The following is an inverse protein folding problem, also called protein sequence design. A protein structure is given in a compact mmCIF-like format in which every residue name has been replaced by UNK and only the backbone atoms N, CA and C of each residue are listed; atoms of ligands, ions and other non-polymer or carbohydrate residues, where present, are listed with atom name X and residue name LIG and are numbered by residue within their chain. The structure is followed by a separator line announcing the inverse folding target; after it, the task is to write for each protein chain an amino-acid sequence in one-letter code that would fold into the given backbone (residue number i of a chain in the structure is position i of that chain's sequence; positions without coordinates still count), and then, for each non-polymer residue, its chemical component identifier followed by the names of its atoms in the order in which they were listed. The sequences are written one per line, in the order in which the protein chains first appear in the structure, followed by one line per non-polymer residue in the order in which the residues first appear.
data_IF_361704751370
#
_entry.id   IF_361704751370
#
_cell.length_a   1.000
_cell.length_b   1.000
_cell.length_c   1.000
_cell.angle_alpha   90.00
_cell.angle_beta   90.00
_cell.angle_gamma   90.00
#
_symmetry.space_group_name_H-M   'P 1'
#
loop_
_entity.id
_entity.type
_entity.pdbx_description
1 polymer ?
#
# COMPACT_ATOMS: atom_id res chain seq x y z
N UNK A 1 -27.81 16.14 -1.02
CA UNK A 1 -26.58 16.92 -0.80
C UNK A 1 -25.68 16.22 -0.79
N UNK A 2 -24.63 16.58 -2.02
CA UNK A 2 -23.58 15.89 -2.25
C UNK A 2 -22.11 15.54 -0.18
N UNK A 3 -22.15 14.59 -0.05
CA UNK A 3 -20.99 14.70 1.34
C UNK A 3 -19.87 15.35 0.02
N UNK A 4 -19.50 16.21 0.50
CA UNK A 4 -17.82 16.31 0.05
C UNK A 4 -16.80 15.98 1.41
N UNK A 5 -17.36 15.00 2.48
CA UNK A 5 -16.40 14.48 3.51
C UNK A 5 -16.01 13.69 3.31
N UNK A 6 -16.21 12.84 2.55
CA UNK A 6 -15.67 11.86 1.69
C UNK A 6 -14.29 11.84 0.90
N UNK A 7 -12.91 11.70 1.04
CA UNK A 7 -12.19 12.22 0.49
C UNK A 7 -11.57 10.77 -0.85
N UNK A 8 -12.28 10.11 -0.97
CA UNK A 8 -12.31 9.29 -2.48
C UNK A 8 -12.78 9.40 -3.29
N UNK A 9 -13.32 10.12 -3.52
CA UNK A 9 -14.31 10.06 -4.88
C UNK A 9 -13.29 11.96 -5.73
N UNK A 10 -12.97 12.55 -4.72
CA UNK A 10 -11.92 13.47 -5.07
C UNK A 10 -10.46 12.91 -5.82
N UNK A 11 -10.30 11.97 -4.71
CA UNK A 11 -8.56 11.56 -4.75
C UNK A 11 -8.78 10.63 -6.24
N UNK A 12 -9.48 10.01 -6.51
CA UNK A 12 -10.21 8.72 -7.84
C UNK A 12 -10.14 10.06 -8.54
N UNK A 13 -10.73 11.27 -9.10
CA UNK A 13 -10.90 11.96 -10.27
C UNK A 13 -9.33 12.19 -10.76
N UNK A 14 -8.60 12.08 -9.65
CA UNK A 14 -7.01 12.44 -10.46
C UNK A 14 -6.81 11.14 -11.46
N UNK A 15 -7.06 9.91 -10.54
CA UNK A 15 -6.51 8.95 -11.61
C UNK A 15 -7.38 8.41 -12.47
N UNK A 16 -8.62 8.96 -12.54
CA UNK A 16 -9.52 8.34 -13.55
C UNK A 16 -9.88 9.42 -15.15
N UNK A 17 -9.68 10.76 -14.44
CA UNK A 17 -9.70 11.50 -15.56
C UNK A 17 -8.54 11.71 -16.46
N UNK A 18 -8.45 10.75 -17.64
CA UNK A 18 -7.40 11.15 -18.56
C UNK A 18 -6.80 12.92 -18.81
N UNK A 19 -7.75 13.60 -18.94
CA UNK A 19 -7.90 15.18 -18.87
C UNK A 19 -7.33 15.77 -17.53
N UNK A 20 -7.66 15.26 -16.31
CA UNK A 20 -6.95 15.76 -15.51
C UNK A 20 -5.24 14.97 -15.38
N UNK A 21 -5.50 13.25 -15.03
CA UNK A 21 -3.94 13.26 -14.87
C UNK A 21 -2.48 13.67 -15.76
N UNK A 22 -3.44 14.11 -17.59
CA UNK A 22 -2.24 15.06 -18.06
C UNK A 22 -1.59 15.90 -17.55
N UNK A 23 -2.15 16.67 -16.56
CA UNK A 23 -1.57 18.21 -16.44
C UNK A 23 -1.47 18.12 -14.78
N UNK A 24 -2.25 17.14 -13.73
CA UNK A 24 -2.69 17.29 -12.66
C UNK A 24 -2.31 16.13 -11.79
N UNK A 25 -1.29 16.19 -11.15
CA UNK A 25 -0.72 15.05 -9.97
C UNK A 25 -1.20 15.20 -8.31
N UNK A 26 -1.74 14.24 -7.77
CA UNK A 26 -2.14 14.45 -6.60
C UNK A 26 -0.95 13.99 -5.75
N UNK A 27 -0.40 15.47 -5.12
CA UNK A 27 0.88 15.73 -3.90
C UNK A 27 0.66 15.02 -2.47
N UNK A 28 -0.73 14.92 -2.08
CA UNK A 28 -1.03 14.02 -1.12
C UNK A 28 -2.09 14.95 -0.48
N UNK A 29 -2.93 14.12 0.40
CA UNK A 29 -3.82 14.14 1.66
C UNK A 29 -3.50 14.58 2.41
N UNK A 30 -4.15 15.64 3.14
CA UNK A 30 -3.86 16.57 4.04
C UNK A 30 -5.09 16.54 4.99
N UNK A 31 -5.58 16.01 6.11
CA UNK A 31 -6.19 15.89 7.22
C UNK A 31 -6.31 16.95 8.24
N UNK A 32 -6.68 17.73 8.54
CA UNK A 32 -6.77 18.94 9.57
C UNK A 32 -8.06 17.99 10.53
N UNK A 33 -7.60 17.41 12.01
CA UNK A 33 -7.85 17.55 13.27
C UNK A 33 -8.22 18.56 14.03
N UNK A 34 -9.08 18.25 14.59
CA UNK A 34 -9.67 19.20 16.03
C UNK A 34 -9.07 18.19 16.99
N UNK A 35 -8.16 19.04 17.96
CA UNK A 35 -7.53 17.83 18.84
C UNK A 35 -8.76 17.75 19.86
N UNK A 36 -9.60 18.59 20.34
CA UNK A 36 -10.54 19.16 21.32
C UNK A 36 -11.51 17.85 21.09
N UNK A 37 -12.26 17.68 20.08
CA UNK A 37 -13.58 17.33 19.36
C UNK A 37 -13.50 15.69 18.56
N UNK A 38 -12.00 15.87 18.41
CA UNK A 38 -11.76 14.31 17.31
C UNK A 38 -12.42 12.88 18.40
N UNK A 39 -11.98 12.76 19.38
CA UNK A 39 -12.61 11.69 20.08
C UNK A 39 -14.06 11.31 20.09
N UNK A 40 -15.08 12.52 20.23
CA UNK A 40 -16.04 12.20 20.49
C UNK A 40 -16.91 11.68 18.66
N UNK A 41 -16.24 12.13 17.79
CA UNK A 41 -16.35 11.76 16.49
C UNK A 41 -15.84 10.75 15.76
N UNK A 42 -14.85 10.31 16.57
CA UNK A 42 -14.44 8.85 16.06
C UNK A 42 -15.12 7.92 16.65
N UNK A 43 -15.37 7.80 17.73
CA UNK A 43 -16.30 7.19 18.80
C UNK A 43 -17.79 6.88 18.49
N UNK A 44 -18.20 8.28 17.69
CA UNK A 44 -19.36 8.23 17.06
C UNK A 44 -20.30 7.02 16.72
N UNK A 45 -21.28 5.94 17.39
CA UNK A 45 -21.85 5.31 16.74
C UNK A 45 -22.76 5.95 15.37
N UNK A 46 -22.59 5.02 13.92
CA UNK A 46 -23.44 5.39 12.87
C UNK A 46 -24.32 4.45 13.03
N UNK A 47 -25.33 4.31 12.05
CA UNK A 47 -26.81 3.57 11.79
C UNK A 47 -25.81 2.24 11.04
N UNK A 48 -26.23 1.39 11.28
CA UNK A 48 -25.99 0.35 10.07
C UNK A 48 -26.01 0.72 8.26
N UNK A 49 -24.84 0.55 7.79
CA UNK A 49 -24.29 1.17 6.87
C UNK A 49 -23.86 2.59 6.02
N UNK A 50 -24.12 3.47 7.47
CA UNK A 50 -23.57 4.68 7.23
C UNK A 50 -21.96 5.09 7.59
N UNK A 51 -20.96 4.98 7.28
CA UNK A 51 -19.60 5.27 7.26
C UNK A 51 -19.50 6.42 8.29
N UNK A 52 -18.45 6.47 9.10
CA UNK A 52 -18.11 7.48 10.20
C UNK A 52 -17.15 8.18 9.63
N UNK A 53 -17.63 9.19 8.31
CA UNK A 53 -16.65 10.12 8.02
C UNK A 53 -14.95 10.87 8.40
N UNK A 54 -15.24 10.88 10.10
CA UNK A 54 -14.41 11.02 10.59
C UNK A 54 -12.70 10.25 10.62
N UNK A 55 -13.16 8.94 10.56
CA UNK A 55 -12.37 7.92 10.72
C UNK A 55 -11.74 7.51 9.08
N UNK A 56 -12.98 7.74 8.33
CA UNK A 56 -12.27 7.85 6.89
C UNK A 56 -11.53 8.93 6.61
N UNK A 57 -11.61 10.07 6.83
CA UNK A 57 -10.72 11.16 6.39
C UNK A 57 -9.18 10.95 7.15
N UNK A 58 -9.17 10.37 8.37
CA UNK A 58 -8.11 10.00 9.04
C UNK A 58 -7.61 8.67 8.53
N UNK A 59 -7.83 7.73 7.79
CA UNK A 59 -7.88 7.00 7.48
C UNK A 59 -7.24 6.85 6.34
N UNK A 60 -7.67 7.96 5.14
CA UNK A 60 -7.21 8.51 3.76
C UNK A 60 -5.48 9.43 3.91
N UNK A 61 -5.82 9.99 5.39
CA UNK A 61 -4.66 11.28 5.05
C UNK A 61 -2.68 10.54 4.69
N UNK A 62 -2.89 11.51 4.06
CA UNK A 62 -0.66 11.38 4.16
C UNK A 62 -0.24 12.15 5.05
N UNK A 63 -0.75 12.83 5.80
CA UNK A 63 -0.58 13.87 7.06
C UNK A 63 -1.45 14.27 7.92
N UNK A 64 -1.36 13.97 8.77
CA UNK A 64 -2.33 14.89 9.84
C UNK A 64 -1.64 15.95 10.77
N UNK A 65 -2.69 17.23 10.30
CA UNK A 65 -2.90 18.23 11.22
C UNK A 65 -3.58 18.57 12.49
N UNK A 66 -2.91 17.53 13.67
CA UNK A 66 -3.71 18.33 14.67
C UNK A 66 -3.76 19.30 15.34
N UNK A 67 -4.28 19.98 15.14
CA UNK A 67 -5.06 21.50 15.28
C UNK A 67 -5.84 21.79 16.52
N UNK A 68 -5.39 23.04 16.70
CA UNK A 68 -5.94 23.45 18.16
C UNK A 68 -5.82 22.52 19.67
N UNK A 69 -4.56 22.20 19.73
CA UNK A 69 -3.60 21.77 20.48
C UNK A 69 -3.68 22.66 21.73
N UNK A 70 -3.58 24.03 21.50
CA UNK A 70 -3.59 25.26 22.71
C UNK A 70 -5.25 24.65 23.64
N UNK A 71 -6.13 24.04 23.29
CA UNK A 71 -7.59 23.54 24.07
C UNK A 71 -7.50 22.33 24.48
N UNK A 72 -6.48 21.83 24.78
CA UNK A 72 -6.11 20.26 25.09
C UNK A 72 -4.94 20.34 26.10
N UNK A 73 -5.09 19.34 27.21
CA UNK A 73 -3.49 19.33 27.95
C UNK A 73 -2.95 18.40 27.41
N UNK A 74 -1.79 18.15 27.83
CA UNK A 74 -0.88 16.77 27.43
C UNK A 74 -1.18 15.21 27.05
N UNK A 75 -2.09 15.23 27.90
CA UNK A 75 -2.15 13.58 28.75
C UNK A 75 -3.76 13.60 27.60
N UNK A 76 -4.54 14.89 27.14
CA UNK A 76 -5.24 14.49 25.84
C UNK A 76 -4.59 14.38 25.12
N UNK A 77 -3.99 15.23 24.64
CA UNK A 77 -3.31 14.95 23.33
C UNK A 77 -2.77 13.93 22.88
N UNK A 78 -2.01 13.15 23.98
CA UNK A 78 -0.99 11.73 23.92
C UNK A 78 -2.03 10.86 23.41
N UNK A 79 -3.43 10.98 24.36
CA UNK A 79 -4.77 10.06 23.94
C UNK A 79 -5.21 10.17 22.71
N UNK A 80 -5.18 11.41 22.00
CA UNK A 80 -6.23 11.99 20.69
C UNK A 80 -4.49 11.05 19.73
N UNK A 81 -3.39 11.11 19.49
CA UNK A 81 -2.40 10.75 19.19
C UNK A 81 -2.27 9.30 18.82
N UNK A 82 -2.63 8.71 19.97
CA UNK A 82 -2.61 7.40 20.17
C UNK A 82 -4.24 6.93 19.41
N UNK A 83 -5.45 7.38 19.63
CA UNK A 83 -6.72 7.49 18.75
C UNK A 83 -6.37 7.12 17.47
N UNK A 84 -5.87 8.42 16.62
CA UNK A 84 -5.08 8.33 15.89
C UNK A 84 -4.38 7.45 14.76
N UNK A 85 -3.39 7.13 15.33
CA UNK A 85 -2.79 5.97 15.38
C UNK A 85 -3.65 4.66 14.90
N UNK A 86 -3.95 4.35 15.92
CA UNK A 86 -4.96 2.66 15.83
C UNK A 86 -5.80 3.37 14.22
N UNK A 87 -6.00 4.00 13.78
CA UNK A 87 -6.82 4.45 12.54
C UNK A 87 -5.80 4.37 11.12
N UNK A 88 -4.53 5.57 11.14
CA UNK A 88 -3.41 5.33 10.13
C UNK A 88 -2.15 5.47 11.08
N UNK A 89 -1.33 4.48 11.53
CA UNK A 89 -0.61 3.86 12.20
C UNK A 89 0.92 4.68 11.28
N UNK A 90 0.81 5.31 10.15
CA UNK A 90 1.58 5.60 8.62
C UNK A 90 1.37 7.40 8.66
N UNK A 91 0.46 7.49 8.85
CA UNK A 91 0.70 9.57 8.37
C UNK A 91 1.49 10.10 9.89
N UNK A 92 1.92 10.83 9.81
CA UNK A 92 2.81 11.35 10.17
C UNK A 92 2.13 12.85 10.80
N UNK A 93 1.84 12.89 12.22
CA UNK A 93 1.36 14.22 12.98
C UNK A 93 1.81 15.36 13.04
N UNK A 94 1.43 16.53 13.05
CA UNK A 94 1.80 17.72 13.05
C UNK A 94 1.26 18.16 13.91
N UNK A 95 1.11 18.95 15.03
CA UNK A 95 0.61 19.17 16.49
C UNK A 95 0.80 20.61 15.66
N UNK A 96 -0.37 21.29 16.10
CA UNK A 96 -0.75 23.21 15.25
C UNK A 96 -1.50 23.28 16.42
N UNK A 97 -1.38 24.79 16.32
CA UNK A 97 -2.31 25.94 16.47
C UNK A 97 -3.19 26.81 15.70
N UNK A 98 -4.12 27.41 15.85
CA UNK A 98 -4.70 28.07 14.66
C UNK A 98 -3.82 27.97 13.57
N UNK A 99 -3.76 26.68 12.59
CA UNK A 99 -3.45 26.22 11.28
C UNK A 99 -1.93 26.68 11.27
N UNK A 100 -1.73 26.86 11.95
CA UNK A 100 -0.11 27.33 11.71
C UNK A 100 1.21 26.50 11.57
N UNK A 101 1.93 26.65 10.47
CA UNK A 101 2.23 25.38 10.18
C UNK A 101 3.34 25.44 8.92
N UNK A 102 4.69 25.48 9.24
CA UNK A 102 5.78 26.16 7.94
C UNK A 102 4.90 24.87 6.82
N UNK A 103 5.03 26.04 5.43
CA UNK A 103 4.43 25.52 4.27
C UNK A 103 5.32 24.55 3.84
N UNK A 104 5.94 24.23 3.84
CA UNK A 104 7.21 23.07 3.38
C UNK A 104 6.79 21.83 3.86
N UNK A 105 5.79 21.85 4.68
CA UNK A 105 5.27 20.40 5.63
C UNK A 105 3.93 20.29 4.41
N UNK A 106 2.87 20.98 3.90
CA UNK A 106 2.47 20.79 3.05
C UNK A 106 2.17 21.10 1.92
N UNK A 107 3.02 21.28 1.01
CA UNK A 107 3.64 20.65 -0.23
C UNK A 107 4.64 19.96 -0.59
N UNK A 108 5.10 19.74 -2.16
CA UNK A 108 5.59 18.45 -2.34
C UNK A 108 5.68 17.66 -1.61
N UNK A 109 4.34 16.92 -0.90
CA UNK A 109 4.41 15.84 -0.29
C UNK A 109 4.80 14.59 -0.89
N UNK A 110 4.64 14.77 -2.07
CA UNK A 110 4.93 13.68 -3.17
C UNK A 110 4.64 11.86 -2.84
N UNK A 111 3.38 12.34 -1.85
CA UNK A 111 2.54 10.69 -1.14
C UNK A 111 2.59 10.04 -2.34
N UNK A 112 2.67 9.87 -3.76
CA UNK A 112 1.83 8.94 -5.04
C UNK A 112 3.10 9.24 -5.68
N UNK A 113 4.69 9.75 -5.45
CA UNK A 113 5.74 9.50 -6.05
C UNK A 113 6.51 8.84 -5.15
N UNK A 114 6.93 7.85 -5.55
CA UNK A 114 7.95 6.49 -4.78
C UNK A 114 8.83 6.62 -4.37
N UNK A 115 9.49 7.76 -4.63
CA UNK A 115 11.09 8.13 -4.78
C UNK A 115 10.97 8.92 -3.04
N UNK A 116 9.95 9.97 -3.48
CA UNK A 116 10.07 10.68 -2.48
C UNK A 116 9.59 10.09 -1.04
N UNK A 117 8.26 9.15 -1.39
CA UNK A 117 8.16 8.38 -0.26
C UNK A 117 8.85 8.10 0.10
N UNK A 118 9.72 7.45 -0.11
CA UNK A 118 11.22 5.98 0.33
C UNK A 118 12.14 7.45 1.19
N UNK A 119 12.42 8.61 0.35
CA UNK A 119 13.59 9.18 1.28
C UNK A 119 12.94 9.91 2.25
N UNK A 120 11.92 10.46 2.15
CA UNK A 120 10.90 11.13 3.49
C UNK A 120 11.13 10.93 4.15
N UNK A 121 10.30 9.07 4.75
CA UNK A 121 10.22 8.42 6.01
C UNK A 121 10.81 7.12 5.58
N UNK A 122 11.81 6.40 5.89
CA UNK A 122 12.67 5.33 6.10
C UNK A 122 11.91 5.02 7.34
N UNK A 123 11.15 5.18 8.30
CA UNK A 123 10.71 4.43 8.99
C UNK A 123 9.18 4.31 8.65
N UNK A 124 8.58 4.47 7.48
CA UNK A 124 7.62 4.10 6.83
C UNK A 124 6.55 2.77 7.28
N UNK A 125 7.73 1.92 7.49
CA UNK A 125 7.57 0.77 7.30
C UNK A 125 8.28 -0.23 8.11
N UNK A 126 8.37 0.65 9.74
CA UNK A 126 8.74 0.20 11.03
C UNK A 126 7.21 -0.57 11.79
N UNK A 127 7.46 -1.87 11.87
CA UNK A 127 5.50 -2.74 12.42
C UNK A 127 5.51 -2.92 13.51
N UNK A 128 6.55 -2.34 14.48
CA UNK A 128 6.23 -2.86 15.57
C UNK A 128 5.39 -2.08 16.56
N UNK A 129 4.38 -1.48 16.22
CA UNK A 129 3.30 -1.19 16.74
C UNK A 129 2.45 -2.28 17.45
N UNK A 130 2.27 -3.11 18.35
CA UNK A 130 1.15 -3.75 18.84
C UNK A 130 -0.15 -2.62 18.82
N UNK A 131 -1.00 -3.13 18.56
CA UNK A 131 -2.50 -2.50 18.58
C UNK A 131 -3.50 -3.27 19.13
N UNK A 132 -3.74 -3.22 20.16
CA UNK A 132 -5.06 -3.44 20.67
C UNK A 132 -6.22 -2.50 20.35
N UNK A 133 -7.11 -2.69 19.88
CA UNK A 133 -8.49 -1.90 20.37
C UNK A 133 -9.56 -2.51 19.11
N UNK A 134 -10.24 -2.63 19.70
CA UNK A 134 -12.51 -2.52 19.03
C UNK A 134 -13.23 -1.78 18.14
N UNK A 135 -11.91 -1.18 17.20
CA UNK A 135 -12.22 -0.10 15.80
C UNK A 135 -12.31 -1.05 14.31
N UNK A 136 -13.71 -0.67 13.86
CA UNK A 136 -13.48 -1.09 12.66
C UNK A 136 -12.55 -0.93 11.64
N UNK A 137 -11.85 0.16 11.80
CA UNK A 137 -10.99 0.74 11.17
C UNK A 137 -9.57 0.62 11.34
N UNK A 138 -9.00 -0.35 10.42
CA UNK A 138 -7.50 -0.28 11.38
C UNK A 138 -6.45 -0.52 10.14
N UNK A 139 -4.85 -0.59 10.70
CA UNK A 139 -4.19 -0.46 9.78
C UNK A 139 -3.27 -1.69 10.00
N UNK A 140 -2.63 -2.42 9.59
CA UNK A 140 -2.11 -3.58 9.13
C UNK A 140 -0.58 -3.03 8.25
N UNK A 141 0.39 -3.29 9.42
CA UNK A 141 1.46 -3.80 7.86
C UNK A 141 2.15 -5.30 8.10
N UNK A 142 2.83 -5.64 7.28
CA UNK A 142 3.42 -6.73 7.33
C UNK A 142 4.67 -7.28 6.27
N UNK A 143 6.01 -7.51 6.76
CA UNK A 143 7.48 -7.73 6.06
C UNK A 143 8.10 -8.44 5.36
N UNK A 144 8.45 -8.82 5.01
CA UNK A 144 9.13 -9.96 4.79
C UNK A 144 10.84 -9.77 4.00
N UNK A 145 11.81 -11.02 4.28
CA UNK A 145 13.41 -10.70 3.95
C UNK A 145 13.16 -11.79 2.18
N UNK A 146 13.39 -11.25 1.13
CA UNK A 146 13.69 -11.85 0.14
C UNK A 146 12.78 -11.12 -1.19
N UNK A 147 12.48 -12.31 -1.84
CA UNK A 147 11.53 -11.51 -3.24
C UNK A 147 10.86 -12.29 -3.54
N UNK A 148 9.51 -11.43 -4.03
CA UNK A 148 7.67 -12.25 -3.71
C UNK A 148 7.79 -12.88 -5.89
N UNK A 149 7.16 -14.07 -6.04
CA UNK A 149 6.35 -14.57 -7.10
C UNK A 149 5.27 -13.23 -7.63
N UNK A 150 5.30 -12.90 -8.65
CA UNK A 150 4.42 -11.46 -9.35
C UNK A 150 3.20 -12.66 -9.56
N UNK A 151 3.39 -13.54 -10.34
CA UNK A 151 1.96 -14.23 -10.50
C UNK A 151 1.23 -14.64 -8.92
N UNK A 152 1.76 -15.31 -8.07
CA UNK A 152 0.94 -15.02 -6.66
C UNK A 152 0.70 -13.58 -6.22
N UNK A 153 1.58 -12.77 -6.60
CA UNK A 153 0.89 -11.48 -6.17
C UNK A 153 -0.03 -11.20 -6.87
N UNK A 154 -0.51 -11.40 -7.79
CA UNK A 154 -1.10 -10.62 -8.99
C UNK A 154 -2.44 -11.39 -8.37
N UNK A 155 -2.60 -13.05 -8.30
CA UNK A 155 -3.56 -13.89 -7.65
C UNK A 155 -4.07 -12.92 -6.32
N UNK A 156 -3.38 -13.13 -5.35
CA UNK A 156 -3.50 -12.55 -3.90
C UNK A 156 -4.70 -11.07 -3.55
N UNK A 157 -3.61 -10.20 -4.81
CA UNK A 157 -4.00 -8.33 -5.06
C UNK A 157 -5.29 -8.89 -5.82
N UNK A 158 -6.02 -10.25 -6.83
CA UNK A 158 -7.12 -10.00 -7.68
C UNK A 158 -8.76 -10.74 -6.37
N UNK A 159 -7.84 -11.36 -5.29
CA UNK A 159 -8.34 -12.20 -4.35
C UNK A 159 -9.22 -11.08 -3.54
N UNK A 160 -8.10 -10.22 -3.07
CA UNK A 160 -8.46 -9.45 -2.13
C UNK A 160 -9.39 -8.01 -2.78
N UNK A 161 -9.03 -7.75 -4.10
CA UNK A 161 -10.02 -6.97 -4.57
C UNK A 161 -11.45 -7.59 -4.79
N UNK A 162 -11.76 -8.91 -5.07
CA UNK A 162 -12.85 -9.12 -5.51
C UNK A 162 -13.73 -8.67 -4.00
N UNK A 163 -12.92 -9.20 -2.97
CA UNK A 163 -13.64 -9.69 -1.56
C UNK A 163 -13.86 -8.75 -1.03
N UNK A 164 -13.08 -7.55 -0.82
CA UNK A 164 -12.99 -6.57 -0.05
C UNK A 164 -12.40 -5.10 -0.74
N UNK A 165 -12.67 -4.62 -1.95
CA UNK A 165 -12.24 -3.42 -2.47
C UNK A 165 -12.80 -2.15 -1.90
N UNK A 166 -13.83 -2.38 -1.31
CA UNK A 166 -14.87 -1.48 -0.62
C UNK A 166 -14.33 -0.61 0.83
N UNK A 167 -14.22 -1.70 1.17
CA UNK A 167 -13.30 -1.82 2.76
C UNK A 167 -12.10 -1.45 2.78
N UNK A 168 -11.15 -1.62 1.83
CA UNK A 168 -9.79 -1.13 1.70
C UNK A 168 -9.77 0.34 0.87
N UNK A 169 -9.18 1.27 2.32
CA UNK A 169 -9.24 2.45 1.82
C UNK A 169 -7.74 3.08 1.61
N UNK A 170 -6.71 2.20 1.83
CA UNK A 170 -5.52 2.84 1.68
C UNK A 170 -4.58 1.99 1.27
N UNK A 171 -3.98 1.76 0.73
CA UNK A 171 -2.86 0.70 0.86
C UNK A 171 -1.62 1.28 0.08
N UNK A 172 -0.15 0.39 0.64
CA UNK A 172 1.18 0.86 0.24
C UNK A 172 1.92 -0.19 0.16
N UNK A 173 2.81 -0.37 -0.84
CA UNK A 173 4.06 -1.53 -0.34
C UNK A 173 5.05 -1.20 -1.32
N UNK A 174 6.15 -1.99 -1.01
CA UNK A 174 7.65 -1.70 -2.04
C UNK A 174 7.94 -2.76 -1.86
N UNK A 175 7.79 -4.10 -2.71
CA UNK A 175 8.30 -5.30 -2.88
C UNK A 175 9.20 -5.53 -4.25
N UNK A 176 10.47 -6.45 -3.67
CA UNK A 176 11.11 -6.85 -4.52
C UNK A 176 10.90 -8.38 -5.10
N UNK A 177 10.41 -8.41 -6.95
CA UNK A 177 9.90 -9.24 -7.45
C UNK A 177 11.13 -10.09 -8.01
N UNK A 178 11.42 -11.16 -7.55
CA UNK A 178 12.25 -12.02 -8.31
C UNK A 178 12.26 -11.82 -9.83
N UNK A 179 13.90 -11.92 -10.12
CA UNK A 179 14.04 -11.67 -11.32
C UNK A 179 14.43 -10.53 -11.95
N UNK A 180 13.63 -9.71 -10.55
CA UNK A 180 13.40 -7.78 -11.27
C UNK A 180 14.98 -7.43 -10.83
N UNK A 181 15.47 -6.42 -11.16
CA UNK A 181 16.09 -5.27 -10.36
C UNK A 181 15.85 -4.08 -9.99
N UNK A 182 14.33 -3.71 -10.56
CA UNK A 182 13.46 -2.49 -10.30
C UNK A 182 12.41 -3.42 -9.11
N UNK A 183 12.16 -1.76 -7.95
CA UNK A 183 11.95 -1.90 -7.33
C UNK A 183 10.32 -2.02 -7.61
N UNK A 184 9.33 -2.85 -7.16
CA UNK A 184 7.91 -2.87 -7.58
C UNK A 184 7.62 -2.10 -6.51
N UNK A 185 6.47 -1.18 -7.10
CA UNK A 185 5.84 -0.75 -6.33
C UNK A 185 4.11 -0.78 -6.25
N UNK A 186 3.45 -0.99 -5.21
CA UNK A 186 2.36 -1.28 -4.95
C UNK A 186 1.52 -0.33 -4.20
N UNK A 187 0.39 0.33 -4.57
CA UNK A 187 0.04 1.77 -4.11
C UNK A 187 -1.54 1.81 -4.66
N UNK A 188 -2.22 2.65 -3.84
CA UNK A 188 -3.48 2.82 -4.31
C UNK A 188 -4.71 3.50 -3.21
N UNK A 189 -5.51 4.33 -3.48
CA UNK A 189 -6.74 4.69 -2.57
C UNK A 189 -8.18 3.62 -2.91
N UNK A 190 -8.78 3.48 -2.23
CA UNK A 190 -10.16 2.78 -2.43
C UNK A 190 -9.90 1.67 -3.19
N UNK A 191 -11.27 1.67 -4.18
CA UNK A 191 -10.91 0.34 -5.56
C UNK A 191 -10.13 0.62 -6.76
N UNK A 192 -9.27 1.61 -6.29
CA UNK A 192 -7.84 2.34 -7.00
C UNK A 192 -6.93 1.44 -7.10
N UNK A 193 -6.30 -0.06 -7.39
CA UNK A 193 -5.80 -0.43 -7.21
C UNK A 193 -4.70 -0.49 -8.43
N UNK A 194 -3.65 -0.22 -8.19
CA UNK A 194 -2.28 0.46 -9.39
C UNK A 194 -0.73 -0.42 -8.26
N UNK A 195 -0.09 -1.23 -9.73
CA UNK A 195 1.12 -1.65 -8.83
C UNK A 195 2.03 -1.33 -10.53
N UNK A 196 3.13 -1.10 -10.17
CA UNK A 196 4.07 -0.79 -11.42
C UNK A 196 5.42 -1.28 -10.77
N UNK A 197 6.55 -1.40 -11.64
CA UNK A 197 7.94 -1.53 -11.49
C UNK A 197 8.29 0.48 -11.90
N UNK A 198 9.45 0.78 -11.17
CA UNK A 198 9.62 1.97 -10.87
C UNK A 198 11.09 1.89 -11.84
N UNK A 199 10.60 2.80 -13.02
CA UNK A 199 11.81 3.08 -13.74
C UNK A 199 13.07 3.80 -13.15
N UNK A 200 13.01 4.44 -12.09
CA UNK A 200 14.03 5.30 -11.64
C UNK A 200 14.79 4.65 -9.86
N UNK A 201 13.48 3.46 -9.92
CA UNK A 201 14.41 3.11 -8.28
C UNK A 201 14.52 1.56 -8.07
N UNK A 202 15.91 1.24 -8.66
CA UNK A 202 16.28 0.14 -8.52
C UNK A 202 17.08 -0.44 -6.97
N UNK A 203 17.06 -2.14 -6.43
CA UNK A 203 17.65 -2.13 -5.82
C UNK A 203 19.11 -2.01 -5.95
N UNK A 204 19.90 -1.56 -4.85
CA UNK A 204 21.41 -1.40 -5.02
C UNK A 204 21.79 -2.93 -5.03
N UNK A 205 23.37 -3.12 -5.40
CA UNK A 205 23.98 -4.25 -5.43
C UNK A 205 24.05 -5.00 -3.75
N UNK A 206 24.46 -4.16 -3.08
CA UNK A 206 24.17 -4.69 -1.25
C UNK A 206 23.38 -4.74 -0.49
N UNK A 207 21.60 -3.80 -1.34
CA UNK A 207 20.62 -3.74 -0.49
C UNK A 207 19.99 -4.69 -0.21
N UNK A 208 19.57 -5.22 1.15
CA UNK A 208 18.89 -6.02 1.31
C UNK A 208 17.64 -6.09 0.95
N UNK A 209 17.20 -7.21 -0.09
CA UNK A 209 15.66 -7.53 -0.85
C UNK A 209 14.51 -8.03 0.44
N UNK A 210 13.74 -6.79 0.42
CA UNK A 210 12.23 -7.17 0.98
C UNK A 210 11.10 -6.16 0.58
N UNK A 211 10.38 -7.35 1.52
CA UNK A 211 9.00 -7.16 0.97
C UNK A 211 8.34 -6.43 1.72
N UNK A 212 7.80 -5.10 1.75
CA UNK A 212 6.93 -4.82 2.88
C UNK A 212 5.17 -4.24 1.83
N UNK A 213 4.41 -4.30 2.89
CA UNK A 213 3.23 -3.52 2.74
C UNK A 213 2.18 -3.34 3.48
N UNK A 214 1.49 -2.48 3.66
CA UNK A 214 0.17 -1.28 4.32
C UNK A 214 -0.74 -1.45 3.69
N UNK A 215 -1.96 -1.85 4.59
CA UNK A 215 -3.21 -1.84 4.27
C UNK A 215 -4.18 -1.07 5.22
N UNK A 216 -4.48 -0.03 4.97
CA UNK A 216 -5.53 0.63 6.14
C UNK A 216 -6.73 0.39 5.64
N UNK A 217 -7.80 -0.01 6.30
CA UNK A 217 -9.23 -0.22 5.94
C UNK A 217 -10.11 -0.66 7.03
N UNK A 218 -11.26 -1.17 6.80
CA UNK A 218 -12.57 -1.67 7.70
C UNK A 218 -12.69 -3.33 7.41
N UNK A 219 -12.56 -3.30 8.76
CA UNK A 219 -13.07 -4.95 9.24
C UNK A 219 -11.77 -6.28 8.25
N UNK A 220 -10.47 -5.59 8.94
CA UNK A 220 -9.43 -6.33 8.46
C UNK A 220 -8.97 -7.36 8.82
N UNK A 221 -9.19 -8.30 8.09
CA UNK A 221 -8.53 -9.87 8.43
C UNK A 221 -7.02 -9.82 8.53
N UNK A 222 -6.40 -9.53 9.32
CA UNK A 222 -5.04 -9.68 9.77
C UNK A 222 -4.22 -10.87 9.65
N UNK A 223 -4.53 -11.71 10.08
CA UNK A 223 -3.97 -13.15 9.49
C UNK A 223 -4.38 -13.55 8.85
N UNK A 224 -5.24 -13.43 7.87
CA UNK A 224 -5.26 -14.09 6.43
C UNK A 224 -4.87 -12.84 5.12
N UNK A 225 -4.20 -11.61 5.46
CA UNK A 225 -4.14 -10.60 4.80
C UNK A 225 -2.44 -11.24 4.84
N UNK A 226 -1.94 -11.00 6.11
CA UNK A 226 -0.57 -11.77 6.55
C UNK A 226 -0.24 -13.04 5.85
N UNK A 227 -0.68 -14.01 6.08
CA UNK A 227 -0.67 -14.72 5.63
C UNK A 227 -0.60 -15.27 3.73
N UNK A 228 -1.69 -14.85 3.60
CA UNK A 228 -1.93 -14.66 1.82
C UNK A 228 -0.40 -13.85 1.46
N UNK A 229 0.65 -12.49 2.01
CA UNK A 229 1.28 -12.05 1.70
C UNK A 229 2.51 -12.66 1.56
N UNK A 230 2.33 -13.88 2.89
CA UNK A 230 3.60 -14.56 2.80
C UNK A 230 3.68 -15.58 2.06
N UNK A 231 2.35 -16.25 1.74
CA UNK A 231 2.46 -17.38 0.28
C UNK A 231 2.77 -16.43 -0.74
N UNK A 232 3.39 -15.45 -0.85
CA UNK A 232 3.44 -14.50 -2.32
C UNK A 232 5.11 -14.87 -2.59
N UNK A 233 5.74 -15.48 -1.49
CA UNK A 233 6.98 -15.56 -1.64
C UNK A 233 7.33 -16.15 -2.66
N UNK A 234 8.87 -16.19 -3.43
CA UNK A 234 9.09 -16.62 -3.89
C UNK A 234 10.00 -18.05 -3.56
N UNK A 235 9.07 -18.92 -4.68
CA UNK A 235 9.93 -20.58 -3.91
C UNK A 235 11.32 -20.79 -5.01
N UNK A 236 11.99 -21.73 -4.22
CA UNK A 236 13.04 -22.48 -4.88
C UNK A 236 12.44 -23.07 -6.14
N UNK A 237 13.08 -22.77 -7.34
CA UNK A 237 12.77 -23.19 -8.59
C UNK A 237 13.14 -25.33 -8.80
N UNK A 238 12.61 -25.79 -8.67
CA UNK A 238 12.65 -27.20 -9.34
C UNK A 238 13.87 -27.88 -10.56
N UNK A 239 14.05 -26.65 -11.48
CA UNK A 239 14.57 -26.79 -12.63
C UNK A 239 15.90 -25.87 -12.78
N UNK A 240 17.03 -25.96 -13.19
CA UNK A 240 18.01 -25.10 -13.19
C UNK A 240 17.97 -24.76 -14.93
N UNK A 241 18.90 -23.66 -15.20
CA UNK A 241 18.86 -23.15 -16.67
C UNK A 241 20.15 -24.24 -17.33
N UNK A 242 19.88 -24.97 -18.55
CA UNK A 242 20.39 -25.63 -19.15
C UNK A 242 19.23 -27.30 -19.15
N UNK A 243 18.39 -27.50 -18.25
CA UNK A 243 17.64 -28.59 -18.06
C UNK A 243 16.86 -28.70 -19.56
N UNK A 244 16.62 -29.91 -19.34
CA UNK A 244 15.46 -30.47 -20.56
C UNK A 244 14.24 -30.63 -20.18
N UNK A 245 13.06 -29.71 -20.15
CA UNK A 245 11.99 -29.85 -19.84
C UNK A 245 10.36 -30.48 -20.94
N UNK A 246 9.30 -30.72 -20.72
CA UNK A 246 8.39 -30.70 -21.60
C UNK A 246 6.96 -29.36 -20.88
N UNK A 247 7.05 -28.81 -21.75
CA UNK A 247 6.62 -27.48 -21.48
C UNK A 247 5.08 -27.47 -21.70
N UNK A 248 4.20 -26.93 -21.03
CA UNK A 248 2.98 -26.81 -21.31
C UNK A 248 2.23 -25.73 -21.82
N UNK A 249 2.37 -25.68 -23.27
CA UNK A 249 1.95 -24.56 -23.92
C UNK A 249 0.62 -24.45 -25.15
N UNK A 250 -0.52 -24.87 -24.35
CA UNK A 250 -1.30 -25.41 -25.19
C UNK A 250 -1.14 -27.47 -25.04
N UNK A 251 -0.29 -27.63 -25.59
CA UNK A 251 0.19 -28.88 -25.65
C UNK A 251 1.96 -29.76 -24.83
N UNK A 252 2.14 -30.50 -24.05
CA UNK A 252 3.20 -30.42 -23.98
C UNK A 252 4.43 -30.47 -25.01
N UNK A 253 5.30 -29.90 -24.87
CA UNK A 253 6.11 -29.11 -26.29
C UNK A 253 7.73 -29.41 -25.53
N UNK A 254 8.68 -30.02 -25.81
CA UNK A 254 9.78 -30.58 -25.37
C UNK A 254 10.47 -29.18 -25.65
N UNK A 255 11.35 -28.75 -23.98
CA UNK A 255 12.26 -27.39 -24.57
C UNK A 255 13.24 -27.40 -23.11
N UNK A 256 14.29 -26.77 -23.46
CA UNK A 256 15.25 -26.21 -22.80
C UNK A 256 15.48 -25.11 -21.96
N UNK A 257 15.33 -24.88 -20.22
CA UNK A 257 15.48 -24.01 -19.96
C UNK A 257 16.42 -22.72 -20.01
N UNK A 258 16.43 -21.71 -20.74
CA UNK A 258 17.06 -20.53 -20.96
C UNK A 258 17.91 -20.10 -19.50
N UNK A 259 16.99 -19.24 -18.71
CA UNK A 259 16.59 -18.74 -18.00
C UNK A 259 15.92 -19.03 -16.24
N UNK A 260 16.16 -19.15 -15.33
CA UNK A 260 15.47 -18.79 -14.42
C UNK A 260 15.06 -17.62 -13.94
N UNK A 261 13.88 -17.50 -13.18
CA UNK A 261 13.26 -15.66 -12.72
C UNK A 261 13.37 -14.68 -13.70
N UNK A 262 12.89 -15.01 -15.09
CA UNK A 262 13.00 -14.18 -15.93
C UNK A 262 11.94 -12.86 -16.15
N UNK A 263 12.22 -11.69 -16.07
CA UNK A 263 11.11 -10.73 -15.71
C UNK A 263 9.81 -11.38 -14.91
N UNK A 264 10.50 -11.54 -13.91
CA UNK A 264 9.04 -12.27 -12.57
C UNK A 264 8.66 -13.41 -13.41
N UNK A 265 8.80 -14.21 -14.05
CA UNK A 265 8.66 -15.68 -14.76
C UNK A 265 9.83 -16.43 -14.44
N UNK A 266 9.08 -17.75 -13.35
CA UNK A 266 9.59 -18.64 -13.32
C UNK A 266 10.69 -19.55 -14.27
N UNK A 267 10.33 -19.77 -15.18
CA UNK A 267 11.18 -20.01 -15.93
C UNK A 267 11.14 -19.14 -17.99
N UNK A 268 12.27 -19.03 -18.60
CA UNK A 268 12.23 -18.76 -20.07
C UNK A 268 12.10 -20.20 -20.71
N UNK A 269 11.95 -21.06 -21.22
CA UNK A 269 11.75 -21.89 -22.25
C UNK A 269 12.11 -21.63 -23.81
N UNK A 270 13.04 -22.24 -24.10
CA UNK A 270 13.56 -22.10 -25.91
C UNK A 270 12.67 -23.71 -26.56
N UNK A 271 11.47 -23.40 -26.94
CA UNK A 271 10.91 -25.07 -27.34
C UNK A 271 11.77 -25.56 -28.42
N UNK A 272 11.47 -26.92 -28.45
CA UNK A 272 12.43 -27.43 -29.56
C UNK A 272 11.17 -27.81 -30.68
N UNK A 273 11.27 -27.30 -31.86
CA UNK A 273 10.27 -27.59 -32.74
C UNK A 273 10.76 -29.02 -33.44
N UNK A 274 9.68 -30.08 -33.33
CA UNK A 274 10.20 -31.65 -33.84
C UNK A 274 9.71 -31.34 -34.99
N UNK A 275 9.38 -30.48 -36.18
CA UNK A 275 9.48 -30.52 -37.37
C UNK A 275 10.58 -30.11 -38.28
N UNK A 276 11.94 -29.81 -37.85
CA UNK A 276 13.25 -29.53 -38.57
C UNK A 276 13.90 -31.03 -38.81
N UNK A 277 13.08 -32.10 -39.41
CA UNK A 277 13.83 -33.27 -39.95
C UNK A 277 14.04 -32.93 -41.49
#
# INVERSE_FOLDING_TARGET
MYKRQDPAPVAQTFFVDDKISERYELDGIITVVDAKNIIQHVEEEKPEGIENESVEQIAFADKILLNKTDLVDEAELLNVEKQIKVINGFAPIFRTEHGIIDPKNLINIGSFDLKRTLEMDPEFLDTDAEHEHDQRVTSISSKFEGSLNVNKLNKWIAEIIDKKATDIFRYKGILSVKGMDNKFVFQGVHMLFGGAYSQDLMWEKDEKRECTFVFIGRDLDHEALEAGFMECKAEELRFNVGDMIYANVGEFTKGKILKCWDEGNPYRVELQDDEKK
#
